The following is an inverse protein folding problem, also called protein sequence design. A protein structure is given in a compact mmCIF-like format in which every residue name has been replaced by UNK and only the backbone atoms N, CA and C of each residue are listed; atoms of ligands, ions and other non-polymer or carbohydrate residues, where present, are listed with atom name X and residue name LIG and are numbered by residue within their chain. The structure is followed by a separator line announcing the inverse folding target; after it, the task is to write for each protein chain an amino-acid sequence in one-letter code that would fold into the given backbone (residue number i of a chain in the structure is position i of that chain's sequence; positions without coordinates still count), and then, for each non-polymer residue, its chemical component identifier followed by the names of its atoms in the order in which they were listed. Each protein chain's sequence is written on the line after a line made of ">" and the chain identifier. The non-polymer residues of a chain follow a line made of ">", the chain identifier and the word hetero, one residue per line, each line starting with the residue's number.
data_IF_349750410181
#
_entry.id   IF_349750410181
#
_cell.length_a   1.000
_cell.length_b   1.000
_cell.length_c   1.000
_cell.angle_alpha   90.00
_cell.angle_beta   90.00
_cell.angle_gamma   90.00
#
_symmetry.space_group_name_H-M   'P 1'
#
loop_
_entity.id
_entity.type
_entity.pdbx_description
1 polymer ?
#
# COMPACT_ATOMS: atom_id res chain seq x y z
N UNK A 1 22.16 28.33 22.73
CA UNK A 1 22.40 26.74 22.96
C UNK A 1 21.20 26.50 21.76
N UNK A 2 21.30 26.38 20.76
CA UNK A 2 19.96 25.77 20.34
C UNK A 2 20.88 24.04 19.87
N UNK A 3 19.79 23.65 20.58
CA UNK A 3 19.89 21.79 20.33
C UNK A 3 18.66 21.74 19.04
N UNK A 4 19.46 21.44 18.11
CA UNK A 4 18.84 21.01 16.82
C UNK A 4 18.75 19.30 17.38
N UNK A 5 17.80 18.86 17.31
CA UNK A 5 17.35 17.25 17.49
C UNK A 5 16.66 16.96 15.98
N UNK A 6 17.71 16.49 15.59
CA UNK A 6 17.76 16.23 13.97
C UNK A 6 16.95 14.24 14.53
N UNK A 7 15.38 14.70 14.05
CA UNK A 7 14.98 13.14 14.04
C UNK A 7 15.49 12.69 12.89
N UNK A 8 15.91 11.62 12.82
CA UNK A 8 16.52 10.30 12.20
C UNK A 8 15.74 9.70 11.80
N UNK A 9 14.82 9.78 10.79
CA UNK A 9 13.86 8.89 10.70
C UNK A 9 14.62 7.64 10.19
N UNK A 10 14.89 6.46 11.00
CA UNK A 10 15.44 5.10 10.70
C UNK A 10 14.71 4.58 10.15
N UNK A 11 15.08 4.09 8.97
CA UNK A 11 14.34 3.06 7.75
C UNK A 11 14.05 1.98 9.00
N UNK A 12 13.12 1.48 9.22
CA UNK A 12 12.28 0.64 9.84
C UNK A 12 12.12 -0.44 8.67
N UNK A 13 13.33 -1.25 8.01
CA UNK A 13 13.24 -2.59 7.00
C UNK A 13 12.89 -3.42 7.82
N UNK A 14 11.95 -4.07 6.74
CA UNK A 14 11.07 -5.36 7.44
C UNK A 14 11.27 -6.70 6.38
N UNK A 15 12.24 -8.12 7.00
CA UNK A 15 12.15 -9.09 6.55
C UNK A 15 10.68 -9.80 6.62
N UNK A 16 10.08 -9.87 5.14
CA UNK A 16 9.88 -10.72 4.84
C UNK A 16 9.98 -11.45 3.94
N UNK A 17 11.06 -12.44 3.54
CA UNK A 17 11.79 -12.73 2.31
C UNK A 17 13.36 -12.38 2.34
N UNK A 18 14.00 -12.74 2.27
CA UNK A 18 15.41 -12.64 2.29
C UNK A 18 16.02 -12.39 0.88
N UNK A 19 15.38 -11.29 0.52
CA UNK A 19 15.84 -10.28 -1.00
C UNK A 19 16.91 -10.15 -1.42
N UNK A 20 18.13 -10.48 -1.59
CA UNK A 20 19.09 -9.56 -1.69
C UNK A 20 19.40 -8.08 -2.59
N UNK A 21 17.71 -7.49 -3.65
CA UNK A 21 17.61 -6.71 -4.42
C UNK A 21 16.49 -6.05 -3.53
N UNK A 22 16.04 -6.18 -2.13
CA UNK A 22 15.48 -4.73 -1.26
C UNK A 22 16.42 -3.76 -1.11
N UNK A 23 17.79 -3.68 -0.81
CA UNK A 23 18.76 -2.54 -1.28
C UNK A 23 18.85 -1.94 -2.00
N UNK A 24 18.04 -2.57 -3.22
CA UNK A 24 18.01 -1.73 -4.75
C UNK A 24 17.07 -0.93 -4.48
N UNK A 25 16.03 -1.30 -4.03
CA UNK A 25 14.85 -0.31 -3.96
C UNK A 25 14.40 1.08 -3.97
N UNK A 26 13.91 1.82 -4.06
CA UNK A 26 13.68 3.35 -3.71
C UNK A 26 13.48 3.32 -1.99
N UNK A 27 14.45 4.40 -1.87
CA UNK A 27 14.07 4.76 0.06
C UNK A 27 12.77 5.03 0.37
N UNK A 28 12.48 4.89 1.55
CA UNK A 28 11.40 6.31 2.17
C UNK A 28 9.77 5.14 1.76
N UNK A 29 10.12 3.98 1.37
CA UNK A 29 9.26 3.15 1.00
C UNK A 29 9.52 1.73 1.78
N UNK A 30 8.01 1.02 1.86
CA UNK A 30 8.30 -0.52 3.06
C UNK A 30 7.89 -1.10 1.73
N UNK A 31 8.53 -2.58 1.28
CA UNK A 31 8.55 -3.80 0.87
C UNK A 31 8.26 -4.85 1.27
N UNK A 32 7.50 -5.86 1.04
CA UNK A 32 7.58 -7.24 1.40
C UNK A 32 7.42 -7.68 -0.24
N UNK A 33 8.15 -8.89 -0.24
CA UNK A 33 8.57 -9.87 -1.39
C UNK A 33 7.68 -11.11 -0.92
N UNK A 34 6.46 -11.60 -1.70
CA UNK A 34 6.09 -13.34 -1.15
C UNK A 34 5.82 -13.89 -2.42
N UNK A 35 5.93 -14.98 -2.29
CA UNK A 35 5.93 -15.80 -3.50
C UNK A 35 4.64 -16.06 -3.80
N UNK A 36 3.42 -16.04 -3.28
CA UNK A 36 2.31 -15.97 -3.26
C UNK A 36 1.77 -14.18 -3.13
N UNK A 37 0.80 -13.72 -3.76
CA UNK A 37 0.54 -12.49 -3.85
C UNK A 37 -0.56 -11.91 -2.84
N UNK A 38 -0.62 -12.90 -1.96
CA UNK A 38 -1.15 -12.41 -0.44
C UNK A 38 -0.41 -12.14 0.49
N UNK A 39 -0.76 -10.80 1.65
CA UNK A 39 -0.27 -10.80 2.63
C UNK A 39 -0.64 -11.76 3.67
N UNK A 40 0.46 -12.76 4.08
CA UNK A 40 0.81 -13.52 5.06
C UNK A 40 0.40 -13.10 6.38
N UNK A 41 0.04 -13.64 7.46
CA UNK A 41 0.32 -13.09 8.50
C UNK A 41 1.00 -12.16 9.25
N UNK A 42 2.40 -12.94 8.98
CA UNK A 42 3.27 -12.36 9.51
C UNK A 42 3.65 -10.49 8.85
N UNK A 43 3.55 -10.78 7.63
CA UNK A 43 3.27 -9.04 6.38
C UNK A 43 1.84 -8.77 6.81
N UNK A 44 0.91 -9.08 7.71
CA UNK A 44 -0.32 -8.32 7.93
C UNK A 44 -0.27 -7.62 8.88
N UNK A 45 0.75 -8.68 10.28
CA UNK A 45 0.59 -8.50 11.78
C UNK A 45 1.57 -6.93 11.34
N UNK A 46 2.96 -7.06 10.72
CA UNK A 46 3.86 -5.82 10.98
C UNK A 46 2.94 -4.67 10.12
N UNK A 47 2.49 -4.53 8.71
CA UNK A 47 1.49 -3.84 8.27
C UNK A 47 0.41 -3.10 9.42
N UNK A 48 0.15 -3.79 10.18
CA UNK A 48 -1.41 -2.91 11.65
C UNK A 48 -0.16 -1.99 12.42
N UNK A 49 0.89 -3.19 12.96
CA UNK A 49 1.63 -2.49 14.28
C UNK A 49 2.50 -1.38 13.83
N UNK A 50 3.07 -0.88 12.61
CA UNK A 50 4.08 -0.39 12.60
C UNK A 50 3.79 0.69 11.27
N UNK A 51 3.18 0.43 10.03
CA UNK A 51 2.97 0.90 9.29
C UNK A 51 1.37 1.84 9.57
N UNK A 52 0.35 1.27 9.70
CA UNK A 52 -1.10 2.00 9.60
C UNK A 52 -0.96 2.26 11.16
N UNK A 53 -0.48 1.92 12.58
CA UNK A 53 -0.51 2.81 13.49
C UNK A 53 0.30 4.41 13.22
N UNK A 54 0.90 4.33 12.78
CA UNK A 54 1.88 6.15 12.02
C UNK A 54 0.79 6.81 11.60
N UNK A 55 -0.14 6.09 11.01
CA UNK A 55 -1.08 6.85 10.24
C UNK A 55 -2.40 6.79 10.63
N UNK A 56 -2.70 6.72 12.22
CA UNK A 56 -3.85 6.79 12.76
C UNK A 56 -3.82 7.54 13.85
N UNK A 57 -4.89 8.16 13.75
CA UNK A 57 -5.29 9.25 15.25
C UNK A 57 -6.03 8.30 16.37
N UNK A 58 -6.31 8.22 17.52
CA UNK A 58 -7.08 7.90 18.50
C UNK A 58 -8.39 7.89 18.35
N UNK A 59 -8.99 6.30 18.43
CA UNK A 59 -10.64 6.69 17.99
C UNK A 59 -10.65 6.34 16.30
N UNK A 60 -9.87 6.55 15.46
CA UNK A 60 -9.85 6.64 14.15
C UNK A 60 -10.58 5.26 13.62
N UNK A 61 -11.36 5.06 12.68
CA UNK A 61 -12.33 4.04 12.05
C UNK A 61 -11.73 3.48 10.99
N UNK A 62 -11.19 2.26 11.27
CA UNK A 62 -10.38 1.26 9.89
C UNK A 62 -11.19 0.25 9.35
N UNK A 63 -11.76 0.41 8.19
CA UNK A 63 -12.33 -0.38 7.00
C UNK A 63 -11.71 -0.99 5.77
N UNK A 64 -11.74 -2.39 6.65
CA UNK A 64 -11.17 -3.92 5.79
C UNK A 64 -12.55 -4.37 5.38
N UNK A 65 -11.40 -5.36 4.13
CA UNK A 65 -12.14 -6.28 4.01
C UNK A 65 -11.23 -7.22 4.30
N UNK A 66 -11.77 -8.98 4.50
CA UNK A 66 -11.19 -9.82 4.34
C UNK A 66 -9.84 -10.25 5.32
N UNK A 67 -9.86 -9.73 6.31
CA UNK A 67 -9.03 -10.00 7.69
C UNK A 67 -9.41 -11.20 8.65
N UNK A 68 -7.94 -11.46 9.27
CA UNK A 68 -8.02 -12.46 10.20
C UNK A 68 -8.67 -12.07 11.77
N UNK A 69 -8.74 -12.89 12.91
CA UNK A 69 -9.52 -12.74 14.11
C UNK A 69 -8.93 -11.93 14.83
N UNK A 70 -7.35 -11.87 14.58
CA UNK A 70 -6.29 -11.73 15.36
C UNK A 70 -6.50 -9.94 15.21
N UNK A 71 -6.68 -9.33 13.98
CA UNK A 71 -7.17 -8.26 13.81
C UNK A 71 -7.40 -6.99 14.14
N UNK A 72 -8.48 -7.92 15.33
CA UNK A 72 -9.71 -7.36 15.92
C UNK A 72 -8.94 -6.55 17.08
N UNK A 73 -8.02 -7.70 17.88
CA UNK A 73 -7.40 -7.67 19.21
C UNK A 73 -6.47 -6.01 18.60
N UNK A 74 -5.63 -6.75 17.51
CA UNK A 74 -4.63 -5.55 17.65
C UNK A 74 -5.33 -4.07 17.28
N UNK A 75 -6.18 -3.99 15.94
CA UNK A 75 -6.28 -2.41 16.09
C UNK A 75 -7.32 -1.81 17.21
N UNK A 76 -8.04 -3.05 17.96
CA UNK A 76 -8.70 -2.11 19.02
C UNK A 76 -8.07 -2.02 20.92
N UNK A 77 -7.41 -3.23 20.76
CA UNK A 77 -6.66 -2.92 22.19
C UNK A 77 -5.46 -2.04 22.09
N UNK A 78 -4.51 -2.68 20.83
CA UNK A 78 -3.03 -2.21 20.20
C UNK A 78 -2.81 -0.21 19.51
N UNK A 79 -3.76 -0.44 18.78
CA UNK A 79 -3.71 0.87 17.86
C UNK A 79 -4.87 1.87 18.19
N UNK A 80 -5.83 1.52 19.56
CA UNK A 80 -7.04 2.32 20.16
C UNK A 80 -8.38 2.59 18.92
N UNK A 81 -8.44 2.08 18.03
CA UNK A 81 -9.12 2.13 16.84
C UNK A 81 -10.16 0.99 16.86
N UNK A 82 -11.04 1.49 15.95
CA UNK A 82 -12.21 0.62 15.38
C UNK A 82 -12.02 0.06 14.06
N UNK A 83 -12.16 -1.49 14.24
CA UNK A 83 -12.50 -2.33 12.93
C UNK A 83 -13.23 -2.77 12.22
N UNK A 84 -13.68 -1.98 11.07
CA UNK A 84 -15.32 -2.29 10.61
C UNK A 84 -15.03 -3.17 9.42
N UNK A 85 -15.65 -4.36 9.69
CA UNK A 85 -15.26 -5.25 8.29
C UNK A 85 -16.18 -4.42 7.43
N UNK A 86 -16.20 -4.34 6.09
CA UNK A 86 -16.81 -4.25 4.71
C UNK A 86 -17.32 -5.47 4.87
N UNK A 87 -19.20 -5.29 4.30
CA UNK A 87 -19.80 -6.56 3.77
C UNK A 87 -19.51 -7.25 2.56
N UNK A 88 -19.48 -8.73 3.19
CA UNK A 88 -19.11 -9.50 2.09
C UNK A 88 -19.71 -9.36 0.49
N UNK A 89 -19.04 -9.11 -0.10
CA UNK A 89 -19.32 -8.81 -1.64
C UNK A 89 -19.66 -7.77 -1.99
N UNK A 90 -19.24 -6.84 -1.55
CA UNK A 90 -19.53 -5.18 -1.78
C UNK A 90 -18.71 -4.64 -1.39
N UNK A 91 -17.12 -4.84 -1.41
CA UNK A 91 -16.19 -4.24 -2.03
C UNK A 91 -15.97 -2.98 -2.60
N UNK A 92 -16.49 -3.38 -3.97
CA UNK A 92 -17.09 -2.42 -4.78
C UNK A 92 -17.64 -1.01 -4.98
N UNK A 93 -18.32 -1.11 -3.72
CA UNK A 93 -19.39 0.01 -3.63
C UNK A 93 -18.76 0.51 -2.15
N UNK A 94 -18.42 -0.04 -1.55
CA UNK A 94 -18.39 0.14 0.13
C UNK A 94 -16.58 0.62 0.87
N UNK A 95 -15.76 0.33 -0.31
CA UNK A 95 -14.22 0.26 -0.23
C UNK A 95 -13.82 1.44 -1.04
N UNK A 96 -13.46 2.50 -0.26
CA UNK A 96 -12.51 3.78 -1.15
C UNK A 96 -11.75 3.06 -1.93
N UNK A 97 -10.63 2.26 -1.96
CA UNK A 97 -9.74 1.98 -2.72
C UNK A 97 -10.28 1.73 -3.68
N UNK A 98 -11.05 0.73 -3.76
CA UNK A 98 -11.72 0.02 -5.23
C UNK A 98 -13.14 1.47 -5.84
N UNK A 99 -13.59 1.69 -5.12
CA UNK A 99 -14.79 2.60 -5.81
C UNK A 99 -14.41 3.80 -6.68
N UNK A 100 -13.29 4.82 -6.01
CA UNK A 100 -12.31 5.61 -6.55
C UNK A 100 -10.65 5.90 -6.83
N UNK A 101 -10.06 5.48 -5.87
CA UNK A 101 -8.88 4.86 -6.21
C UNK A 101 -7.70 4.10 -7.16
N UNK A 102 -8.52 2.75 -7.23
CA UNK A 102 -7.91 1.99 -8.20
C UNK A 102 -7.86 2.34 -9.41
N UNK A 103 -9.39 3.24 -10.28
CA UNK A 103 -9.37 3.49 -11.40
C UNK A 103 -8.16 5.04 -11.56
N UNK A 104 -7.75 5.32 -11.10
CA UNK A 104 -6.65 6.67 -10.84
C UNK A 104 -5.45 5.83 -11.20
N UNK A 105 -5.24 4.97 -10.46
CA UNK A 105 -4.27 4.29 -9.93
C UNK A 105 -3.75 3.75 -11.52
N UNK A 106 -4.87 2.57 -11.65
CA UNK A 106 -4.13 2.21 -12.88
C UNK A 106 -4.20 2.73 -14.00
N UNK A 107 -4.90 3.74 -14.13
CA UNK A 107 -4.53 4.46 -15.47
C UNK A 107 -2.92 4.54 -15.46
N UNK A 108 -2.71 5.40 -13.99
CA UNK A 108 -1.31 5.96 -14.27
C UNK A 108 -0.13 5.28 -13.89
N UNK A 109 -0.34 3.55 -13.92
CA UNK A 109 0.25 2.84 -13.81
C UNK A 109 0.41 2.55 -14.99
N UNK A 110 -0.41 2.33 -16.13
CA UNK A 110 -0.69 2.45 -17.91
C UNK A 110 0.48 3.24 -18.29
N UNK A 111 -0.12 4.93 -17.87
CA UNK A 111 0.82 5.89 -18.80
C UNK A 111 2.48 5.62 -18.11
N UNK A 112 3.00 5.63 -16.74
CA UNK A 112 4.15 4.94 -16.68
C UNK A 112 4.58 3.87 -17.44
N UNK A 113 3.95 2.58 -17.87
CA UNK A 113 4.68 1.94 -18.41
C UNK A 113 4.77 2.20 -20.14
N UNK A 114 3.85 2.94 -20.37
CA UNK A 114 4.24 3.34 -21.98
C UNK A 114 5.31 4.22 -21.68
N UNK A 115 5.53 5.13 -21.36
CA UNK A 115 6.75 5.75 -21.33
C UNK A 115 8.17 5.32 -20.82
N UNK A 116 8.15 4.23 -19.59
CA UNK A 116 9.21 3.35 -19.53
C UNK A 116 10.17 3.15 -20.54
N UNK A 117 11.48 3.54 -20.50
CA UNK A 117 12.64 2.34 -21.15
C UNK A 117 12.45 1.37 -20.91
N UNK A 118 12.63 0.54 -22.00
CA UNK A 118 12.86 -1.13 -22.20
C UNK A 118 14.13 -1.48 -21.35
N UNK A 119 13.99 -2.25 -20.45
CA UNK A 119 14.65 -3.26 -19.94
C UNK A 119 15.80 -4.12 -20.02
N UNK A 120 17.17 -3.69 -20.51
CA UNK A 120 17.42 -4.94 -20.67
C UNK A 120 18.03 -5.75 -20.00
N UNK A 121 17.95 -7.01 -20.58
CA UNK A 121 18.87 -8.46 -19.80
C UNK A 121 20.09 -8.05 -19.46
N UNK A 122 20.39 -8.98 -18.39
CA UNK A 122 22.07 -8.99 -17.89
C UNK A 122 22.77 -10.22 -18.65
N UNK A 123 22.02 -11.38 -18.81
CA UNK A 123 22.99 -12.30 -19.45
C UNK A 123 22.73 -12.89 -20.85
N UNK A 124 24.08 -13.12 -21.64
CA UNK A 124 23.77 -13.45 -22.81
C UNK A 124 23.53 -14.84 -23.24
N UNK A 125 22.43 -14.89 -23.78
CA UNK A 125 21.89 -16.19 -24.59
C UNK A 125 20.93 -16.07 -25.67
N UNK A 126 20.26 -15.36 -24.82
CA UNK A 126 18.56 -15.51 -25.05
C UNK A 126 18.62 -13.54 -24.66
N UNK A 127 18.91 -12.46 -25.99
CA UNK A 127 18.67 -11.43 -26.28
C UNK A 127 17.61 -10.23 -25.15
N UNK A 128 17.57 -9.82 -24.90
CA UNK A 128 16.63 -8.77 -24.05
C UNK A 128 15.65 -9.51 -23.08
N UNK A 129 16.02 -10.63 -22.35
CA UNK A 129 15.00 -11.45 -21.46
C UNK A 129 14.99 -10.45 -19.68
N UNK A 130 14.79 -9.32 -19.22
CA UNK A 130 15.17 -8.80 -17.73
C UNK A 130 14.92 -9.58 -16.78
N UNK A 131 15.44 -9.80 -15.52
CA UNK A 131 15.38 -10.97 -14.39
C UNK A 131 14.51 -10.70 -13.65
N UNK A 132 13.64 -11.38 -12.98
CA UNK A 132 12.46 -11.77 -12.10
C UNK A 132 12.91 -10.54 -11.03
N UNK A 133 13.71 -9.96 -10.56
CA UNK A 133 14.21 -8.79 -9.67
C UNK A 133 14.21 -7.44 -10.39
N UNK A 134 14.94 -7.35 -11.64
CA UNK A 134 14.38 -6.28 -12.42
C UNK A 134 13.08 -6.16 -12.89
N UNK A 135 12.29 -6.85 -12.90
CA UNK A 135 10.50 -6.96 -13.26
C UNK A 135 10.22 -6.20 -12.07
N UNK A 136 10.65 -6.73 -11.23
CA UNK A 136 10.25 -5.89 -9.57
C UNK A 136 10.46 -4.80 -9.26
N UNK A 137 12.06 -4.35 -9.16
CA UNK A 137 12.47 -3.00 -9.04
C UNK A 137 11.89 -1.62 -10.40
N UNK A 138 11.57 -2.83 -11.61
CA UNK A 138 10.62 -1.39 -12.24
C UNK A 138 9.27 -1.50 -12.35
N UNK A 139 8.60 -2.67 -11.83
CA UNK A 139 7.14 -2.32 -11.18
C UNK A 139 6.82 -1.85 -9.51
N UNK A 140 8.03 -2.14 -9.09
CA UNK A 140 7.89 -1.07 -8.17
C UNK A 140 8.16 0.80 -7.81
N UNK A 141 9.17 0.84 -9.00
CA UNK A 141 9.33 1.97 -9.42
C UNK A 141 7.84 2.65 -10.05
N UNK A 142 7.49 1.90 -10.86
CA UNK A 142 6.54 2.61 -11.69
C UNK A 142 4.90 2.82 -10.29
N UNK A 143 4.73 1.62 -10.00
CA UNK A 143 4.07 1.97 -8.36
C UNK A 143 4.05 3.41 -7.89
N UNK A 144 5.23 3.84 -7.39
CA UNK A 144 5.51 4.88 -6.61
C UNK A 144 5.27 5.75 -7.44
N UNK A 145 5.77 5.81 -8.90
CA UNK A 145 5.51 6.97 -9.84
C UNK A 145 3.57 7.21 -10.15
N UNK A 146 2.80 6.21 -9.78
CA UNK A 146 1.63 6.35 -10.56
C UNK A 146 0.78 6.38 -9.18
N UNK A 147 1.48 6.29 -7.83
CA UNK A 147 0.80 6.55 -6.68
C UNK A 147 1.06 7.87 -6.53
N UNK A 148 2.48 8.36 -6.58
CA UNK A 148 2.82 10.12 -6.41
C UNK A 148 1.65 10.96 -7.34
N UNK A 149 1.01 10.06 -8.58
CA UNK A 149 0.26 11.09 -9.24
C UNK A 149 -1.44 11.07 -8.82
N UNK A 150 -1.70 10.35 -7.82
CA UNK A 150 -3.07 10.14 -7.37
C UNK A 150 -2.94 10.91 -6.15
N UNK A 151 -4.52 11.97 -6.24
CA UNK A 151 -4.53 13.19 -5.91
C UNK A 151 -5.08 13.13 -4.17
N UNK A 152 -4.95 13.61 -3.59
CA UNK A 152 -5.71 13.75 -2.37
C UNK A 152 -7.09 14.41 -2.31
N UNK A 153 -7.51 14.74 -3.52
CA UNK A 153 -8.70 14.70 -4.20
C UNK A 153 -9.68 13.62 -4.48
N UNK A 154 -8.97 12.81 -5.56
CA UNK A 154 -9.22 11.39 -6.10
C UNK A 154 -9.65 10.44 -4.69
N UNK A 155 -8.91 10.70 -3.44
CA UNK A 155 -8.63 10.02 -2.17
C UNK A 155 -10.08 10.69 -1.47
N UNK A 156 -10.58 11.92 -1.24
CA UNK A 156 -11.39 12.28 -0.94
C UNK A 156 -13.00 11.98 -1.40
N UNK A 157 -12.44 12.08 -2.49
CA UNK A 157 -14.05 11.55 -3.76
C UNK A 157 -14.68 10.19 -3.59
N UNK A 158 -13.30 9.70 -3.27
CA UNK A 158 -13.80 7.99 -3.06
C UNK A 158 -14.24 7.46 -2.13
N UNK A 159 -14.36 8.69 -0.53
CA UNK A 159 -14.98 8.38 0.43
C UNK A 159 -16.42 9.33 0.32
N UNK A 160 -16.54 10.28 -0.64
CA UNK A 160 -17.64 10.96 -0.49
C UNK A 160 -18.91 9.89 -1.51
N UNK A 161 -18.27 8.95 -2.20
CA UNK A 161 -18.89 7.91 -3.09
C UNK A 161 -19.18 6.96 -2.62
N UNK A 162 -18.32 6.22 -1.87
CA UNK A 162 -18.59 5.03 -0.91
C UNK A 162 -19.54 5.27 0.51
N UNK A 163 -19.44 6.57 0.64
CA UNK A 163 -20.64 6.82 2.14
C UNK A 163 -21.73 7.07 1.62
N UNK A 164 -22.54 6.30 2.22
CA UNK A 164 -24.19 6.83 2.51
C UNK A 164 -24.25 8.38 2.41
N UNK A 165 -24.90 9.03 1.71
CA UNK A 165 -25.49 10.41 2.44
C UNK A 165 -26.79 10.19 3.04
N UNK A 166 -26.64 10.78 4.01
CA UNK A 166 -27.77 11.26 5.09
C UNK A 166 -28.98 11.23 4.26
N UNK A 167 -30.33 10.38 4.16
CA UNK A 167 -31.25 11.19 3.38
C UNK A 167 -31.82 11.75 4.87
N UNK A 168 -32.09 13.05 5.25
CA UNK A 168 -32.96 13.86 6.14
C UNK A 168 -34.37 13.41 5.62
N UNK A 169 -34.74 12.24 6.14
CA UNK A 169 -36.10 12.19 6.31
C UNK A 169 -36.39 12.14 8.07
N UNK A 170 -37.02 12.94 8.10
CA UNK A 170 -37.76 13.48 9.40
C UNK A 170 -39.03 12.29 9.76
#
# INVERSE_FOLDING_TARGET
>A
MATSSQSSLSSVELQAAETSELPLFPRGHVYAVQKKAWMDNTVWNYYLRTLLTNNLSDHSVVLLDNFNDDSYRIVHEELGSLLCPIPPNATSICQQLDVGVMAPFKRYLCDAWLTEEMIDGEDGDDFDTPTAGQKRLAIVKRAIMAWDRVSPVDIRRSFEKALPVPTNTE
#
